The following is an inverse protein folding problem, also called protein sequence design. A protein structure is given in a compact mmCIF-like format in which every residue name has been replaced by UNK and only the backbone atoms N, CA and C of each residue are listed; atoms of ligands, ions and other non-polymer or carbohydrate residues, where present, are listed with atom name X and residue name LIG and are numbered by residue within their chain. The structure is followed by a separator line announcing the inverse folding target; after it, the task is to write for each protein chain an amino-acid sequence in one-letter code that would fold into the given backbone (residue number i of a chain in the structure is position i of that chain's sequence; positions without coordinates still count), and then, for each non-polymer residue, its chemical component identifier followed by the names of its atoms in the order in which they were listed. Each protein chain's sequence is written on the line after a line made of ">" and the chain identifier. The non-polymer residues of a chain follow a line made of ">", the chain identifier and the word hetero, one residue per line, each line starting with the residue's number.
data_IF_600954972774
#
_entry.id   IF_600954972774
#
_cell.length_a   1.000
_cell.length_b   1.000
_cell.length_c   1.000
_cell.angle_alpha   90.00
_cell.angle_beta   90.00
_cell.angle_gamma   90.00
#
_symmetry.space_group_name_H-M   'P 1'
#
loop_
_entity.id
_entity.type
_entity.pdbx_description
1 polymer ?
#
# COMPACT_ATOMS: atom_id res chain seq x y z
N UNK A 1 5.44 -10.11 -40.49
CA UNK A 1 5.00 -9.69 -38.90
C UNK A 1 3.66 -9.72 -38.61
N UNK A 2 2.71 -10.37 -38.07
CA UNK A 2 1.70 -10.14 -37.44
C UNK A 2 1.15 -10.09 -36.18
N UNK A 3 0.78 -9.22 -35.58
CA UNK A 3 0.55 -9.42 -33.88
C UNK A 3 -0.96 -10.28 -34.15
N UNK A 4 -0.96 -11.29 -33.18
CA UNK A 4 -1.83 -12.43 -33.22
C UNK A 4 -2.82 -11.91 -31.95
N UNK A 5 -2.38 -11.48 -30.81
CA UNK A 5 -2.36 -11.29 -29.14
C UNK A 5 -1.63 -10.29 -29.19
N UNK A 6 -2.33 -9.53 -28.25
CA UNK A 6 -1.50 -8.79 -27.43
C UNK A 6 -2.06 -7.83 -26.10
N UNK A 7 -1.87 -7.96 -25.04
CA UNK A 7 -2.24 -7.67 -23.35
C UNK A 7 -1.50 -6.69 -22.61
N UNK A 8 -2.13 -5.55 -22.41
CA UNK A 8 -1.29 -4.25 -21.18
C UNK A 8 -1.41 -3.87 -20.08
N UNK A 9 -0.44 -4.23 -19.40
CA UNK A 9 -0.88 -3.98 -17.83
C UNK A 9 -0.25 -2.59 -17.71
N UNK A 10 -0.68 -1.48 -17.05
CA UNK A 10 -0.26 -0.32 -16.41
C UNK A 10 0.34 -0.33 -14.95
N UNK A 11 1.57 0.14 -15.08
CA UNK A 11 2.25 -0.03 -13.66
C UNK A 11 2.46 1.56 -12.95
N UNK A 12 2.79 1.80 -11.65
CA UNK A 12 2.80 2.84 -10.76
C UNK A 12 3.86 4.12 -11.75
N UNK A 13 3.40 5.23 -11.85
CA UNK A 13 4.23 6.57 -12.76
C UNK A 13 3.90 5.98 -14.04
N UNK A 14 2.86 5.40 -14.81
CA UNK A 14 2.75 5.79 -16.08
C UNK A 14 3.62 4.17 -16.99
N UNK A 15 4.62 3.56 -16.96
CA UNK A 15 4.77 2.07 -16.89
C UNK A 15 4.11 1.46 -17.32
N UNK A 16 4.52 0.75 -18.55
CA UNK A 16 3.79 0.05 -19.32
C UNK A 16 3.94 -1.52 -19.47
N UNK A 17 3.65 -2.47 -19.04
CA UNK A 17 3.84 -3.68 -19.91
C UNK A 17 3.59 -4.16 -20.78
N UNK A 18 3.71 -4.36 -22.42
CA UNK A 18 2.84 -4.94 -23.35
C UNK A 18 3.87 -6.97 -23.39
N UNK A 19 2.95 -7.14 -23.66
CA UNK A 19 3.12 -8.46 -24.00
C UNK A 19 2.09 -8.88 -25.06
N UNK A 20 2.81 -9.60 -25.99
CA UNK A 20 2.02 -10.07 -27.69
C UNK A 20 2.87 -11.21 -27.56
N UNK A 21 2.13 -11.99 -28.91
CA UNK A 21 2.00 -13.09 -29.80
C UNK A 21 2.35 -12.90 -31.16
N UNK A 22 3.52 -13.37 -31.66
CA UNK A 22 3.39 -12.16 -33.02
C UNK A 22 3.93 -13.36 -34.10
N UNK A 23 3.49 -13.63 -34.81
CA UNK A 23 3.63 -14.10 -36.30
C UNK A 23 4.62 -13.82 -36.91
N UNK A 24 5.93 -14.76 -37.08
CA UNK A 24 6.27 -14.59 -38.30
C UNK A 24 6.92 -15.39 -39.11
N UNK A 25 6.41 -15.09 -40.66
CA UNK A 25 6.93 -15.90 -41.54
C UNK A 25 5.86 -17.40 -41.00
N UNK A 26 6.61 -18.59 -40.27
CA UNK A 26 5.43 -19.45 -39.80
C UNK A 26 5.76 -20.05 -38.51
N UNK A 27 6.15 -18.82 -37.59
CA UNK A 27 6.71 -18.97 -36.62
C UNK A 27 6.03 -17.92 -35.45
N UNK A 28 5.54 -18.52 -34.44
CA UNK A 28 5.13 -17.60 -33.63
C UNK A 28 5.94 -17.64 -32.35
N UNK A 29 6.07 -16.34 -32.13
CA UNK A 29 6.98 -15.60 -30.88
C UNK A 29 6.39 -14.92 -29.69
N UNK A 30 6.96 -15.15 -28.86
CA UNK A 30 6.44 -14.77 -27.34
C UNK A 30 7.17 -13.32 -27.27
N UNK A 31 6.35 -12.20 -27.42
CA UNK A 31 7.07 -11.04 -26.56
C UNK A 31 6.85 -10.37 -25.91
N UNK A 32 7.16 -9.68 -24.36
CA UNK A 32 7.22 -8.95 -23.86
C UNK A 32 8.24 -7.84 -23.44
N UNK A 33 7.35 -6.72 -23.56
CA UNK A 33 8.18 -5.16 -23.40
C UNK A 33 7.69 -4.59 -21.92
N UNK A 34 8.54 -3.75 -21.29
CA UNK A 34 8.17 -2.46 -20.80
C UNK A 34 8.75 -0.96 -21.19
N UNK A 35 7.70 -0.54 -21.18
CA UNK A 35 7.83 0.83 -21.62
C UNK A 35 7.94 2.05 -20.51
N UNK A 36 8.51 3.14 -20.63
CA UNK A 36 8.16 4.44 -19.78
C UNK A 36 8.26 5.05 -20.60
N UNK A 37 7.36 6.26 -20.90
CA UNK A 37 7.28 7.06 -21.71
C UNK A 37 7.29 6.68 -22.76
N UNK A 38 8.03 6.92 -23.90
CA UNK A 38 7.88 5.86 -25.24
C UNK A 38 8.83 5.11 -25.53
N UNK A 39 9.96 4.98 -24.79
CA UNK A 39 11.07 3.81 -24.57
C UNK A 39 10.93 2.49 -24.26
N UNK A 40 11.50 1.86 -24.81
CA UNK A 40 11.61 -0.19 -23.92
C UNK A 40 12.89 0.68 -23.17
N UNK A 41 12.96 0.15 -21.83
CA UNK A 41 13.33 0.37 -20.64
C UNK A 41 14.23 -0.98 -20.60
N UNK A 42 13.34 -2.69 -20.76
CA UNK A 42 13.60 -3.79 -20.61
C UNK A 42 12.34 -4.72 -21.73
N UNK A 43 12.72 -6.10 -21.87
CA UNK A 43 12.17 -6.47 -22.67
C UNK A 43 12.70 -8.23 -22.69
N UNK A 44 11.99 -9.30 -23.31
CA UNK A 44 12.07 -10.49 -23.76
C UNK A 44 11.15 -11.15 -24.94
N UNK A 45 12.20 -11.78 -25.52
CA UNK A 45 11.71 -12.50 -26.76
C UNK A 45 11.88 -13.84 -26.55
N UNK A 46 11.33 -15.01 -27.61
CA UNK A 46 11.24 -16.48 -27.12
C UNK A 46 12.54 -16.38 -28.53
N UNK A 47 12.57 -15.57 -30.12
CA UNK A 47 13.39 -15.70 -31.02
C UNK A 47 14.84 -15.55 -30.34
N UNK A 48 16.02 -16.12 -31.29
CA UNK A 48 17.05 -15.94 -31.10
C UNK A 48 17.75 -14.63 -31.09
N UNK A 49 17.08 -13.47 -30.85
CA UNK A 49 18.06 -12.32 -30.13
C UNK A 49 17.05 -11.84 -29.29
N UNK A 50 16.13 -12.34 -28.51
CA UNK A 50 15.31 -11.74 -27.56
C UNK A 50 15.73 -11.47 -26.59
N UNK A 51 17.01 -11.96 -26.19
CA UNK A 51 17.73 -11.37 -24.87
C UNK A 51 19.30 -11.07 -24.95
N UNK A 52 19.36 -10.44 -26.38
CA UNK A 52 20.72 -9.89 -26.69
C UNK A 52 20.61 -8.79 -26.33
N UNK A 53 22.15 -8.31 -25.99
CA UNK A 53 22.56 -6.73 -25.19
C UNK A 53 22.98 -5.71 -26.62
N UNK A 54 22.33 -6.29 -27.71
CA UNK A 54 22.32 -5.19 -28.40
C UNK A 54 21.22 -4.39 -28.71
N UNK A 55 20.05 -4.32 -28.00
CA UNK A 55 18.81 -3.87 -27.89
C UNK A 55 17.44 -4.49 -28.33
N UNK A 56 16.39 -4.12 -28.68
CA UNK A 56 15.21 -4.91 -28.84
C UNK A 56 15.27 -4.92 -30.20
N UNK A 57 15.32 -6.85 -30.17
CA UNK A 57 14.83 -7.59 -31.32
C UNK A 57 13.60 -6.99 -32.15
N UNK A 58 13.54 -7.02 -33.43
CA UNK A 58 12.18 -6.95 -34.45
C UNK A 58 10.93 -6.95 -33.87
N UNK A 59 10.65 -8.19 -33.40
CA UNK A 59 9.57 -8.61 -32.36
C UNK A 59 8.79 -7.90 -31.49
N UNK A 60 10.09 -7.55 -30.81
CA UNK A 60 10.00 -5.90 -29.22
C UNK A 60 9.41 -4.85 -30.07
N UNK A 61 10.26 -3.86 -31.20
CA UNK A 61 9.88 -3.25 -31.76
C UNK A 61 8.50 -2.88 -32.22
N UNK A 62 8.35 -4.15 -33.33
CA UNK A 62 6.52 -4.61 -33.78
C UNK A 62 5.69 -4.39 -32.72
N UNK A 63 5.71 -4.84 -31.53
CA UNK A 63 4.93 -5.01 -30.36
C UNK A 63 4.97 -3.41 -29.97
N UNK A 64 6.14 -3.31 -29.49
CA UNK A 64 6.24 -1.29 -29.41
C UNK A 64 5.18 -0.46 -30.52
N UNK A 65 5.21 -0.63 -31.91
CA UNK A 65 4.62 0.07 -32.76
C UNK A 65 3.35 0.25 -32.65
N UNK A 66 2.66 -1.40 -32.57
CA UNK A 66 1.34 -2.04 -32.59
C UNK A 66 0.86 -1.10 -31.13
N UNK A 67 1.04 -0.84 -29.70
CA UNK A 67 0.62 -0.27 -29.02
C UNK A 67 0.67 0.75 -29.21
N UNK A 68 1.79 1.94 -29.65
CA UNK A 68 1.90 3.26 -30.06
C UNK A 68 0.56 3.48 -30.81
N UNK A 69 0.32 2.40 -32.26
CA UNK A 69 -1.24 2.91 -33.15
C UNK A 69 -2.49 2.71 -31.94
N UNK A 70 -2.53 1.30 -30.81
CA UNK A 70 -3.21 1.49 -30.35
C UNK A 70 -3.80 3.06 -29.36
N UNK A 71 -2.51 3.20 -28.76
CA UNK A 71 -2.89 4.24 -28.17
C UNK A 71 -3.38 5.53 -28.79
N UNK A 72 -2.79 5.74 -30.22
CA UNK A 72 -3.28 6.58 -30.70
C UNK A 72 -4.51 6.30 -31.27
N UNK A 73 -5.12 5.37 -31.70
CA UNK A 73 -6.30 5.13 -32.22
C UNK A 73 -7.42 5.43 -30.81
N UNK A 74 -7.30 5.51 -29.38
CA UNK A 74 -7.83 5.56 -28.63
C UNK A 74 -7.73 7.35 -28.02
N UNK A 75 -7.38 8.31 -28.49
CA UNK A 75 -7.32 9.52 -28.94
C UNK A 75 -8.04 10.30 -30.06
N UNK A 76 -8.09 9.41 -30.63
CA UNK A 76 -9.14 9.72 -31.90
C UNK A 76 -10.61 9.94 -31.05
N UNK A 77 -10.94 11.90 -31.19
CA UNK A 77 -11.93 11.87 -29.79
C UNK A 77 -13.41 11.20 -30.08
N UNK A 78 -13.58 10.23 -29.25
CA UNK A 78 -14.76 9.87 -28.96
C UNK A 78 -15.96 10.27 -28.36
N UNK A 79 -17.03 10.62 -28.47
CA UNK A 79 -18.42 11.01 -27.66
C UNK A 79 -17.87 10.61 -26.00
N UNK A 80 -17.42 12.05 -25.07
CA UNK A 80 -17.23 11.88 -23.65
C UNK A 80 -17.66 11.02 -22.64
N UNK A 81 -16.75 10.17 -23.08
CA UNK A 81 -17.01 9.26 -22.23
C UNK A 81 -16.21 9.32 -20.68
N UNK A 82 -16.87 9.39 -19.75
CA UNK A 82 -16.38 9.70 -18.06
C UNK A 82 -15.19 8.78 -18.19
N UNK A 83 -14.13 9.30 -17.38
CA UNK A 83 -12.59 8.67 -16.78
C UNK A 83 -12.90 7.39 -16.50
N UNK A 84 -14.22 7.17 -15.40
CA UNK A 84 -14.30 5.58 -15.03
C UNK A 84 -14.74 4.60 -16.04
N UNK A 85 -16.03 5.20 -17.05
CA UNK A 85 -15.91 4.26 -18.04
C UNK A 85 -14.63 4.16 -18.87
N UNK A 86 -13.65 4.68 -18.90
CA UNK A 86 -12.94 3.90 -19.98
C UNK A 86 -11.93 3.33 -19.18
N UNK A 87 -12.14 3.86 -17.78
CA UNK A 87 -11.16 3.02 -16.90
C UNK A 87 -11.79 1.49 -16.77
N UNK A 88 -13.10 1.33 -16.80
CA UNK A 88 -13.47 -0.14 -16.91
C UNK A 88 -13.73 -0.36 -18.60
N UNK A 89 -13.79 0.06 -19.31
CA UNK A 89 -13.77 -0.07 -20.67
C UNK A 89 -12.35 -1.29 -20.59
N UNK A 90 -11.33 -0.42 -20.36
CA UNK A 90 -9.73 -1.08 -20.36
C UNK A 90 -9.36 -2.03 -19.75
N UNK A 91 -10.15 -2.32 -18.28
CA UNK A 91 -10.31 -3.48 -17.66
C UNK A 91 -11.00 -4.55 -17.85
N UNK A 92 -12.25 -4.23 -18.77
CA UNK A 92 -12.67 -5.67 -19.33
C UNK A 92 -11.80 -5.90 -20.63
N UNK A 93 -11.65 -4.92 -21.36
CA UNK A 93 -10.71 -5.47 -22.71
C UNK A 93 -8.90 -6.09 -21.89
N UNK A 94 -8.88 -5.74 -20.90
CA UNK A 94 -7.78 -6.46 -20.87
C UNK A 94 -8.06 -7.66 -20.12
N UNK A 95 -9.09 -8.21 -18.93
CA UNK A 95 -9.64 -9.28 -18.79
C UNK A 95 -9.99 -10.32 -20.02
N UNK A 96 -10.42 -9.61 -21.11
CA UNK A 96 -11.06 -10.49 -22.39
C UNK A 96 -9.76 -10.94 -23.05
N UNK A 97 -8.92 -10.10 -22.85
CA UNK A 97 -7.64 -10.40 -23.48
C UNK A 97 -6.33 -11.77 -22.55
N UNK A 98 -6.54 -11.63 -21.41
CA UNK A 98 -5.98 -12.06 -20.53
C UNK A 98 -6.91 -13.74 -20.36
N UNK A 99 -8.30 -13.51 -20.86
CA UNK A 99 -9.13 -14.98 -21.15
C UNK A 99 -8.59 -15.57 -22.07
N UNK A 100 -8.63 -15.17 -23.39
CA UNK A 100 -8.14 -15.60 -24.85
C UNK A 100 -6.56 -16.28 -24.86
N UNK A 101 -5.54 -15.37 -24.30
CA UNK A 101 -4.59 -16.09 -23.55
C UNK A 101 -4.40 -17.33 -23.18
N UNK A 102 -5.11 -17.80 -22.16
CA UNK A 102 -5.35 -18.93 -21.33
C UNK A 102 -4.85 -18.46 -19.86
N UNK A 103 -4.77 -17.20 -19.42
CA UNK A 103 -4.06 -17.01 -18.27
C UNK A 103 -5.21 -16.72 -17.85
N UNK A 104 -6.16 -17.59 -17.73
CA UNK A 104 -7.65 -17.28 -17.64
C UNK A 104 -8.72 -18.23 -16.40
N UNK A 105 -7.64 -18.50 -15.68
CA UNK A 105 -8.35 -19.24 -13.86
C UNK A 105 -7.31 -18.85 -12.76
N UNK A 106 -6.24 -17.73 -12.95
CA UNK A 106 -6.11 -17.50 -11.44
C UNK A 106 -6.81 -16.74 -10.68
N UNK A 107 -7.45 -17.68 -9.72
CA UNK A 107 -7.97 -17.02 -8.85
C UNK A 107 -7.30 -15.72 -8.64
N UNK A 108 -7.96 -14.12 -8.18
CA UNK A 108 -7.41 -12.86 -8.19
C UNK A 108 -6.42 -13.24 -6.92
N UNK A 109 -5.38 -12.72 -6.49
CA UNK A 109 -4.75 -12.62 -5.11
C UNK A 109 -4.98 -11.32 -4.34
N UNK A 110 -5.51 -11.77 -3.33
CA UNK A 110 -5.77 -10.65 -1.91
C UNK A 110 -4.51 -9.81 -1.32
N UNK A 111 -4.63 -8.50 -1.74
CA UNK A 111 -3.26 -7.90 -0.29
C UNK A 111 -4.69 -7.51 0.72
N UNK A 112 -4.07 -7.53 2.14
CA UNK A 112 -4.94 -7.19 3.56
C UNK A 112 -3.52 -6.38 4.03
N UNK A 113 -3.97 -5.27 4.25
CA UNK A 113 -3.24 -4.56 5.79
C UNK A 113 -3.26 -5.27 6.87
N UNK A 114 -2.55 -5.23 7.49
CA UNK A 114 -2.09 -5.25 8.80
C UNK A 114 -1.13 -4.02 9.46
N UNK A 115 -1.89 -3.63 10.72
CA UNK A 115 -1.35 -2.29 11.09
C UNK A 115 -0.76 -2.59 12.63
N UNK A 116 0.49 -1.93 13.01
CA UNK A 116 0.61 -2.47 14.11
C UNK A 116 0.69 -0.60 14.64
N UNK A 117 0.07 -0.55 15.47
CA UNK A 117 -0.11 1.10 16.59
C UNK A 117 0.56 0.37 17.85
N UNK A 118 1.55 1.56 17.61
CA UNK A 118 2.02 1.78 18.51
C UNK A 118 2.80 3.29 19.01
N UNK A 119 2.30 3.69 20.18
CA UNK A 119 2.88 4.90 20.69
C UNK A 119 2.93 6.21 19.61
N UNK A 120 1.64 6.46 19.26
CA UNK A 120 1.56 7.36 18.35
C UNK A 120 2.11 6.83 16.88
N UNK A 121 3.06 5.87 16.65
CA UNK A 121 2.62 5.29 15.34
C UNK A 121 2.31 4.16 14.81
N UNK A 122 2.19 4.28 13.18
CA UNK A 122 1.20 2.92 12.32
C UNK A 122 2.65 3.06 11.66
N UNK A 123 2.83 1.47 12.11
CA UNK A 123 3.73 0.45 11.25
C UNK A 123 2.48 0.10 10.43
N UNK A 124 3.06 0.05 8.91
CA UNK A 124 1.71 -0.78 7.58
C UNK A 124 2.65 -2.11 7.67
N UNK A 125 2.63 -3.38 7.86
CA UNK A 125 2.66 -4.60 7.07
C UNK A 125 1.89 -4.66 6.27
N UNK A 126 1.74 -6.17 5.45
CA UNK A 126 0.98 -6.47 4.44
C UNK A 126 1.03 -8.31 4.30
N UNK A 127 -0.21 -8.36 4.28
CA UNK A 127 -0.59 -9.96 3.89
C UNK A 127 -1.23 -10.20 2.57
N UNK A 128 -0.81 -11.47 1.93
CA UNK A 128 -1.07 -11.64 0.58
C UNK A 128 -1.43 -12.94 0.83
N UNK A 129 -2.28 -13.76 -0.33
CA UNK A 129 -2.89 -14.44 -0.51
C UNK A 129 -4.35 -14.49 -1.02
N UNK A 130 -4.70 -16.04 -0.90
CA UNK A 130 -6.30 -16.34 -1.67
C UNK A 130 -6.98 -16.64 -0.42
N UNK A 131 -7.20 -18.03 -0.68
CA UNK A 131 -8.04 -18.96 0.71
C UNK A 131 -6.72 -18.77 1.97
N UNK A 132 -5.62 -19.26 1.70
CA UNK A 132 -4.34 -18.84 2.64
C UNK A 132 -3.64 -17.66 2.61
N UNK A 133 -3.75 -16.47 3.97
CA UNK A 133 -3.05 -15.08 3.76
C UNK A 133 -1.29 -15.58 4.19
N UNK A 134 -0.48 -15.48 3.67
CA UNK A 134 0.92 -15.28 3.76
C UNK A 134 1.56 -13.57 4.42
N UNK A 135 2.23 -13.59 4.83
CA UNK A 135 3.40 -12.51 5.20
C UNK A 135 4.00 -12.07 4.32
N UNK A 136 3.97 -10.81 4.03
CA UNK A 136 4.92 -10.17 2.97
C UNK A 136 6.04 -10.06 3.90
N UNK A 137 7.50 -10.51 3.46
CA UNK A 137 8.06 -10.95 4.60
C UNK A 137 9.42 -9.50 4.60
N UNK A 138 9.49 -8.85 3.00
CA UNK A 138 10.39 -7.52 2.77
C UNK A 138 9.18 -7.20 1.96
N UNK A 139 8.80 -5.71 2.44
CA UNK A 139 7.59 -5.25 1.31
C UNK A 139 8.58 -4.33 0.15
N UNK A 140 10.10 -3.97 0.76
CA UNK A 140 10.42 -3.34 -0.29
C UNK A 140 10.49 -4.16 -1.75
N UNK A 141 11.36 -5.62 -1.14
CA UNK A 141 11.23 -6.29 -2.29
C UNK A 141 9.91 -6.90 -3.36
N UNK A 142 9.23 -6.66 -2.29
CA UNK A 142 7.69 -7.01 -3.18
C UNK A 142 7.48 -5.78 -3.92
N UNK A 143 7.68 -4.42 -3.03
CA UNK A 143 7.30 -3.05 -4.58
C UNK A 143 8.56 -3.53 -6.14
N UNK A 144 9.70 -4.20 -5.58
CA UNK A 144 10.74 -4.27 -6.77
C UNK A 144 10.11 -4.99 -7.94
N UNK A 145 9.28 -6.64 -7.18
CA UNK A 145 8.99 -7.39 -7.53
C UNK A 145 7.73 -7.19 -8.69
N UNK A 146 7.08 -6.03 -7.86
CA UNK A 146 5.66 -5.44 -8.57
C UNK A 146 6.20 -4.71 -9.76
N UNK A 147 6.70 -3.79 -9.94
CA UNK A 147 7.86 -2.99 -10.70
C UNK A 147 7.88 -3.71 -11.66
N UNK A 148 8.93 -4.56 -11.41
CA UNK A 148 9.69 -5.45 -12.35
C UNK A 148 8.48 -7.06 -12.93
N UNK A 149 7.67 -6.93 -12.71
CA UNK A 149 6.34 -7.99 -12.39
C UNK A 149 7.24 -9.29 -12.23
N UNK A 150 7.96 -9.29 -11.67
CA UNK A 150 8.72 -10.46 -11.48
C UNK A 150 7.59 -12.07 -10.87
N UNK A 151 7.78 -13.03 -10.90
CA UNK A 151 6.98 -14.09 -10.41
C UNK A 151 7.89 -14.49 -9.06
N UNK A 152 7.40 -14.66 -7.56
CA UNK A 152 7.48 -14.89 -6.43
C UNK A 152 6.98 -16.09 -5.73
N UNK A 153 7.27 -16.84 -5.22
CA UNK A 153 6.48 -17.77 -4.55
C UNK A 153 6.39 -17.59 -3.04
N UNK A 154 4.74 -17.74 -2.91
CA UNK A 154 4.65 -17.60 -1.35
C UNK A 154 4.59 -18.82 -0.49
N UNK A 155 5.60 -19.48 0.44
CA UNK A 155 5.24 -20.52 1.35
C UNK A 155 5.02 -21.57 -0.01
N UNK A 156 4.35 -22.73 0.34
CA UNK A 156 4.51 -24.23 -0.68
C UNK A 156 3.24 -24.53 -1.50
N UNK A 157 2.64 -23.23 -2.17
CA UNK A 157 1.20 -23.29 -2.75
C UNK A 157 0.88 -21.94 -3.51
N UNK A 158 1.95 -21.10 -3.66
CA UNK A 158 1.21 -19.61 -4.23
C UNK A 158 2.55 -18.91 -4.72
N UNK A 159 2.42 -19.04 -6.09
CA UNK A 159 3.43 -18.13 -6.90
C UNK A 159 2.44 -17.99 -8.18
N UNK A 160 3.12 -16.60 -8.40
CA UNK A 160 2.00 -15.47 -9.23
C UNK A 160 3.11 -14.70 -9.72
N UNK A 161 3.06 -13.87 -10.58
CA UNK A 161 3.74 -12.55 -11.76
C UNK A 161 3.31 -11.31 -10.81
N UNK A 162 3.85 -10.69 -10.10
CA UNK A 162 3.47 -9.78 -9.51
C UNK A 162 3.19 -8.41 -10.58
N UNK A 163 1.87 -8.28 -11.05
CA UNK A 163 1.39 -7.86 -12.18
C UNK A 163 -0.08 -7.19 -11.61
N UNK A 164 -0.18 -6.02 -11.95
CA UNK A 164 -1.38 -5.10 -10.69
C UNK A 164 -3.01 -6.08 -11.64
N UNK A 165 -2.79 -6.24 -12.44
CA UNK A 165 -3.76 -7.09 -13.17
C UNK A 165 -4.15 -8.63 -12.25
N UNK A 166 -3.13 -8.89 -11.60
CA UNK A 166 -3.05 -10.54 -10.94
C UNK A 166 -3.70 -10.16 -9.47
N UNK A 167 -3.68 -8.65 -8.90
CA UNK A 167 -4.39 -8.63 -7.71
C UNK A 167 -5.63 -7.93 -7.99
N UNK A 168 -6.66 -8.71 -7.01
CA UNK A 168 -8.10 -8.39 -6.48
C UNK A 168 -8.11 -7.14 -7.08
N UNK A 169 -9.24 -6.43 -7.69
CA UNK A 169 -9.36 -5.35 -8.02
C UNK A 169 -9.70 -4.18 -6.48
N UNK A 170 -10.42 -4.74 -5.31
CA UNK A 170 -10.73 -4.12 -4.58
C UNK A 170 -9.31 -4.19 -3.13
N UNK A 171 -7.86 -4.79 -3.69
CA UNK A 171 -6.71 -4.70 -2.50
C UNK A 171 -5.83 -3.66 -3.62
N UNK A 172 -6.07 -3.53 -4.49
CA UNK A 172 -4.97 -2.29 -6.23
C UNK A 172 -5.13 -0.82 -5.65
N UNK A 173 -5.96 -0.75 -5.02
CA UNK A 173 -5.71 0.73 -3.73
C UNK A 173 -5.09 1.10 -2.90
N UNK A 174 -5.27 -0.39 -2.06
CA UNK A 174 -4.25 -0.59 -0.83
C UNK A 174 -2.23 -0.57 -1.36
N UNK A 175 -2.69 -1.81 -2.93
CA UNK A 175 -1.18 -2.34 -3.57
C UNK A 175 -0.78 -0.61 -3.56
N UNK A 176 -1.13 0.22 -4.18
CA UNK A 176 -1.05 1.62 -5.19
C UNK A 176 0.14 2.58 -3.46
N UNK A 177 -0.88 2.75 -2.53
CA UNK A 177 -0.07 3.32 -1.19
C UNK A 177 1.03 2.52 -1.14
N UNK A 178 0.78 0.72 -0.73
CA UNK A 178 2.07 0.41 -0.27
C UNK A 178 3.29 0.79 -0.94
N UNK A 179 2.93 0.86 -2.40
CA UNK A 179 4.28 0.94 -3.31
C UNK A 179 4.67 2.32 -3.56
N UNK A 180 3.87 3.45 -3.26
CA UNK A 180 4.61 5.09 -2.85
C UNK A 180 4.83 4.98 -1.71
N UNK A 181 4.56 4.30 -0.39
CA UNK A 181 5.48 4.56 0.72
C UNK A 181 6.64 3.50 0.36
N UNK A 182 6.91 2.24 -0.01
CA UNK A 182 7.91 1.44 -0.38
C UNK A 182 8.76 2.47 -1.16
N UNK A 183 8.95 2.91 -2.22
CA UNK A 183 8.96 3.92 -2.73
C UNK A 183 9.92 5.25 -2.38
N UNK A 184 9.12 5.41 -2.23
CA UNK A 184 9.54 6.83 -0.85
C UNK A 184 10.63 6.71 -0.09
N UNK A 185 10.46 5.51 0.49
CA UNK A 185 11.77 4.53 1.63
C UNK A 185 12.63 4.28 0.64
N UNK A 186 12.92 3.73 -0.47
CA UNK A 186 13.77 3.35 -1.43
C UNK A 186 14.89 4.67 -1.52
N UNK A 187 13.98 5.79 -2.39
CA UNK A 187 14.70 6.95 -2.73
C UNK A 187 15.50 7.47 -1.39
N UNK A 188 14.93 7.94 -0.49
CA UNK A 188 15.39 8.48 0.70
C UNK A 188 16.80 7.42 1.42
N UNK A 189 16.36 6.17 1.44
CA UNK A 189 17.46 5.31 1.59
C UNK A 189 18.77 5.65 0.95
N UNK A 190 18.60 5.54 -0.16
CA UNK A 190 19.11 5.23 -1.52
C UNK A 190 19.64 7.05 -1.52
N UNK A 191 19.12 8.20 -1.43
CA UNK A 191 20.04 9.34 -0.97
C UNK A 191 21.25 9.85 -0.04
N UNK A 192 20.21 9.14 0.99
CA UNK A 192 21.71 8.77 2.33
C UNK A 192 22.76 8.31 2.27
N UNK A 193 22.71 7.16 1.18
CA UNK A 193 23.76 6.15 1.38
C UNK A 193 24.78 6.59 -0.30
N UNK A 194 24.56 7.81 -0.45
CA UNK A 194 25.07 8.00 -1.63
C UNK A 194 25.43 7.38 -2.84
N UNK A 195 24.05 6.76 -3.11
CA UNK A 195 24.12 5.69 -4.40
C UNK A 195 25.22 4.76 -4.19
N UNK A 196 25.73 4.12 -3.39
CA UNK A 196 26.71 3.01 -2.83
C UNK A 196 26.78 1.73 -3.39
N UNK A 197 25.09 1.58 -4.04
CA UNK A 197 24.93 0.24 -4.66
C UNK A 197 24.60 -1.09 -3.52
N UNK A 198 24.09 -0.48 -1.89
CA UNK A 198 24.36 -1.41 -1.28
C UNK A 198 22.69 -2.33 -1.23
N UNK A 199 22.62 -3.22 -0.58
CA UNK A 199 21.54 -3.85 -0.44
C UNK A 199 20.70 -3.15 0.16
N UNK A 200 18.96 -3.47 -0.45
CA UNK A 200 17.72 -2.60 0.16
C UNK A 200 17.69 -3.54 1.72
N UNK A 201 17.60 -3.38 2.92
CA UNK A 201 17.32 -3.42 4.32
C UNK A 201 16.32 -3.96 4.11
N UNK A 202 15.65 -5.17 5.02
CA UNK A 202 14.67 -6.03 4.93
C UNK A 202 13.91 -5.29 5.83
N UNK A 203 12.67 -5.05 5.41
CA UNK A 203 11.57 -3.69 5.78
C UNK A 203 10.53 -4.92 5.81
N UNK A 204 9.67 -5.91 7.10
CA UNK A 204 8.66 -6.33 7.13
C UNK A 204 7.46 -5.49 7.42
N UNK A 205 7.94 -4.20 7.95
CA UNK A 205 6.98 -2.79 8.24
C UNK A 205 7.46 -1.81 7.56
N UNK A 206 6.41 -0.70 7.31
CA UNK A 206 6.47 0.60 6.83
C UNK A 206 6.25 1.40 7.67
N UNK A 207 7.06 2.69 8.33
CA UNK A 207 6.03 3.53 9.37
C UNK A 207 5.74 4.29 8.15
N UNK A 208 4.20 4.87 8.58
CA UNK A 208 3.38 5.65 7.89
C UNK A 208 3.46 6.79 8.44
N UNK A 209 3.92 8.22 7.16
CA UNK A 209 3.75 9.35 7.68
C UNK A 209 2.21 9.72 7.32
N UNK A 210 2.30 10.97 8.25
CA UNK A 210 0.70 11.67 8.53
C UNK A 210 -0.16 11.71 7.36
N UNK A 211 0.17 11.80 6.23
CA UNK A 211 -0.67 11.75 4.83
C UNK A 211 -0.89 10.61 4.31
N UNK A 212 0.25 9.56 4.35
CA UNK A 212 -0.42 7.98 4.20
C UNK A 212 -1.62 7.69 5.47
N UNK A 213 -1.12 7.91 6.32
CA UNK A 213 -2.27 7.38 7.43
C UNK A 213 -3.53 7.46 7.07
N UNK A 214 -3.84 9.29 6.54
CA UNK A 214 -5.09 9.68 6.14
C UNK A 214 -5.51 8.64 5.17
N UNK A 215 -4.65 8.82 4.10
CA UNK A 215 -5.31 8.13 2.56
C UNK A 215 -5.61 6.35 3.19
N UNK A 216 -4.20 5.87 3.64
CA UNK A 216 -5.17 4.19 4.66
C UNK A 216 -6.46 4.28 5.28
N UNK A 217 -6.65 5.08 6.04
CA UNK A 217 -7.80 5.65 6.93
C UNK A 217 -8.95 5.42 5.86
N UNK A 218 -8.86 6.54 4.68
CA UNK A 218 -9.91 6.34 3.49
C UNK A 218 -10.56 5.24 3.07
N UNK A 219 -9.55 4.74 2.74
CA UNK A 219 -9.32 3.13 1.89
C UNK A 219 -9.97 2.08 2.74
N UNK A 220 -9.69 2.40 4.31
CA UNK A 220 -10.23 1.33 5.60
C UNK A 220 -11.42 1.65 5.63
N UNK A 221 -12.17 2.55 5.12
CA UNK A 221 -13.47 3.17 5.95
C UNK A 221 -14.34 2.16 5.48
N UNK A 222 -15.48 1.81 7.13
CA UNK A 222 -16.14 0.71 6.66
C UNK A 222 -16.11 -0.48 6.75
N UNK A 223 -14.85 -1.01 6.67
CA UNK A 223 -14.17 -2.37 6.44
C UNK A 223 -13.12 -2.90 8.07
N UNK A 224 -13.07 -4.22 8.00
CA UNK A 224 -12.27 -4.44 9.08
C UNK A 224 -10.79 -4.88 8.86
N UNK A 225 -10.28 -4.25 9.53
CA UNK A 225 -8.67 -4.46 9.88
C UNK A 225 -8.06 -5.16 10.95
N UNK A 226 -6.72 -5.74 10.43
CA UNK A 226 -6.41 -6.65 11.56
C UNK A 226 -5.22 -5.45 11.93
N UNK A 227 -5.38 -5.55 13.70
CA UNK A 227 -4.50 -4.75 14.10
C UNK A 227 -3.57 -5.50 14.86
N UNK A 228 -2.50 -4.63 15.63
CA UNK A 228 -1.82 -5.48 16.44
C UNK A 228 -1.27 -4.05 17.92
N UNK A 229 -1.61 -4.50 18.94
CA UNK A 229 -1.21 -3.42 20.48
C UNK A 229 0.02 -3.30 20.13
N UNK A 230 0.60 -2.62 21.24
CA UNK A 230 1.76 -2.69 21.94
C UNK A 230 2.49 -3.79 22.55
N UNK A 231 1.58 -4.58 23.05
CA UNK A 231 1.80 -5.85 23.56
C UNK A 231 1.73 -6.78 22.90
N UNK A 232 1.53 -6.83 21.57
CA UNK A 232 1.50 -8.17 20.66
C UNK A 232 -0.10 -8.81 20.46
N UNK A 233 -0.73 -8.06 21.29
CA UNK A 233 -2.26 -8.92 20.87
C UNK A 233 -2.85 -8.13 19.56
N UNK A 234 -3.09 -9.44 18.85
CA UNK A 234 -3.95 -9.62 17.57
C UNK A 234 -5.03 -9.41 17.75
N UNK A 235 -5.62 -8.06 16.91
CA UNK A 235 -7.49 -7.80 16.97
C UNK A 235 -7.98 -7.33 16.07
N UNK A 236 -9.17 -7.80 15.47
CA UNK A 236 -9.86 -7.14 14.50
C UNK A 236 -10.69 -6.09 15.01
N UNK A 237 -10.37 -5.01 14.16
CA UNK A 237 -10.79 -3.43 14.08
C UNK A 237 -11.69 -2.81 12.73
N UNK A 238 -13.02 -2.67 13.41
CA UNK A 238 -13.47 -1.66 12.60
C UNK A 238 -13.31 -0.39 12.36
N UNK A 239 -13.23 0.24 11.20
CA UNK A 239 -12.57 1.87 10.65
C UNK A 239 -13.95 2.20 10.59
N UNK A 240 -14.34 3.31 11.59
CA UNK A 240 -15.45 4.39 11.66
C UNK A 240 -15.18 5.89 11.44
N UNK A 241 -15.72 6.69 10.83
CA UNK A 241 -15.60 7.73 10.73
C UNK A 241 -16.37 8.06 12.31
N UNK A 242 -16.05 8.44 13.43
CA UNK A 242 -17.18 8.77 14.39
C UNK A 242 -16.09 9.13 15.81
N UNK A 243 -16.74 9.98 16.05
CA UNK A 243 -15.96 10.39 17.79
C UNK A 243 -15.91 9.24 18.91
N UNK A 244 -14.95 9.01 19.16
CA UNK A 244 -15.07 7.90 19.93
C UNK A 244 -15.83 8.08 21.55
N UNK A 245 -16.60 7.54 22.33
CA UNK A 245 -16.91 8.11 23.41
C UNK A 245 -16.04 7.24 24.36
N UNK A 246 -14.85 7.03 25.64
CA UNK A 246 -14.30 6.23 26.60
C UNK A 246 -14.48 6.97 27.96
N UNK A 247 -14.58 6.29 29.18
CA UNK A 247 -14.57 6.37 30.40
C UNK A 247 -13.23 7.60 30.44
N UNK A 248 -12.76 8.59 31.44
CA UNK A 248 -12.04 9.12 31.79
C UNK A 248 -12.02 9.51 33.72
N UNK A 249 -10.99 9.07 34.03
CA UNK A 249 -11.48 8.82 35.57
C UNK A 249 -10.06 9.86 35.72
N UNK A 250 -10.59 11.08 37.18
CA UNK A 250 -10.16 12.31 37.45
C UNK A 250 -10.08 12.21 38.89
N UNK A 251 -9.06 11.95 39.45
CA UNK A 251 -8.75 11.71 40.94
C UNK A 251 -7.48 12.97 41.19
N UNK A 252 -7.62 13.24 42.13
CA UNK A 252 -6.97 14.24 43.45
C UNK A 252 -5.58 13.51 44.27
N UNK A 253 -4.41 14.07 43.92
CA UNK A 253 -3.27 13.06 44.16
C UNK A 253 -2.41 14.67 44.75
N UNK A 254 -2.51 14.33 45.97
CA UNK A 254 -1.48 15.66 46.75
C UNK A 254 -1.74 16.55 46.15
N UNK A 255 -0.97 17.61 45.54
CA UNK A 255 -0.93 18.74 45.04
C UNK A 255 -1.01 18.53 43.43
N UNK A 256 -1.55 17.52 42.65
CA UNK A 256 -1.86 17.32 41.29
C UNK A 256 -3.42 16.69 41.06
N UNK A 257 -3.27 16.43 40.21
CA UNK A 257 -4.97 15.52 39.04
C UNK A 257 -4.14 14.41 38.71
N UNK A 258 -4.50 13.47 38.69
CA UNK A 258 -4.44 12.32 38.45
C UNK A 258 -5.85 11.70 37.57
N UNK A 259 -5.03 11.65 35.84
CA UNK A 259 -6.41 11.07 35.22
C UNK A 259 -6.16 10.22 34.80
N UNK A 260 -6.95 9.05 34.35
CA UNK A 260 -7.01 8.10 33.98
C UNK A 260 -7.82 7.58 32.65
N UNK A 261 -7.36 6.85 31.48
CA UNK A 261 -7.83 6.15 30.33
C UNK A 261 -7.83 5.44 29.92
N UNK A 262 -8.61 3.89 29.63
CA UNK A 262 -8.42 2.51 29.36
C UNK A 262 -7.26 2.53 28.36
N UNK A 263 -6.91 1.36 29.38
CA UNK A 263 -5.36 0.75 28.75
C UNK A 263 -5.36 0.61 27.27
N UNK A 264 -6.51 -0.09 26.69
CA UNK A 264 -6.72 -0.10 25.27
C UNK A 264 -6.51 0.57 24.30
N UNK A 265 -7.18 2.23 24.84
CA UNK A 265 -7.04 3.49 24.38
C UNK A 265 -5.49 3.99 23.74
N UNK A 266 -5.64 3.67 22.04
CA UNK A 266 -3.99 4.49 21.34
C UNK A 266 -4.78 5.55 20.50
N UNK A 267 -3.94 6.39 20.14
CA UNK A 267 -4.22 7.52 19.46
C UNK A 267 -2.62 7.97 18.48
N UNK A 268 -3.23 8.19 17.52
CA UNK A 268 -2.21 8.59 16.58
C UNK A 268 -2.62 9.55 15.27
N UNK A 269 -1.80 10.92 15.15
CA UNK A 269 -2.21 11.99 14.15
C UNK A 269 -2.03 11.59 12.96
N UNK A 270 -3.08 11.75 11.42
CA UNK A 270 -2.40 12.27 10.10
C UNK A 270 -2.62 13.18 9.85
N UNK A 271 -2.44 13.77 9.09
CA UNK A 271 -2.03 15.05 8.20
C UNK A 271 -3.24 16.02 9.03
N UNK A 272 -4.72 15.59 8.51
CA UNK A 272 -5.76 16.60 8.73
C UNK A 272 -6.67 15.31 9.86
N UNK A 273 -6.18 14.42 10.56
CA UNK A 273 -6.65 13.94 11.25
C UNK A 273 -6.71 13.45 12.46
N UNK A 274 -7.27 13.42 13.81
CA UNK A 274 -6.81 12.55 14.98
C UNK A 274 -7.53 11.24 14.61
N UNK A 275 -6.22 10.04 14.98
CA UNK A 275 -7.22 8.81 14.57
C UNK A 275 -7.18 7.98 16.12
N UNK A 276 -8.46 7.41 16.48
CA UNK A 276 -8.23 6.43 17.95
C UNK A 276 -8.46 5.27 17.60
N UNK A 277 -7.88 4.05 18.33
CA UNK A 277 -8.05 2.89 18.32
C UNK A 277 -8.79 2.61 20.03
N UNK A 278 -9.67 1.67 20.10
CA UNK A 278 -9.96 1.53 21.31
C UNK A 278 -9.96 0.00 21.45
N UNK A 279 -9.39 -0.99 20.10
CA UNK A 279 -9.38 -2.56 20.52
C UNK A 279 -10.28 -2.98 19.80
N UNK A 280 -11.25 -2.54 19.57
CA UNK A 280 -12.44 -2.88 18.57
C UNK A 280 -12.51 -1.98 17.40
N UNK A 281 -12.72 -1.05 17.48
CA UNK A 281 -12.65 0.34 16.15
C UNK A 281 -11.57 1.32 16.15
N UNK A 282 -11.14 1.04 14.78
CA UNK A 282 -10.34 2.18 14.37
C UNK A 282 -11.23 3.69 14.16
N UNK A 283 -11.23 4.68 14.85
CA UNK A 283 -11.94 5.92 14.59
C UNK A 283 -11.16 6.93 14.05
N UNK A 284 -11.89 7.22 12.68
CA UNK A 284 -11.48 8.92 12.36
C UNK A 284 -12.10 10.11 13.06
N UNK A 285 -11.55 10.83 13.91
CA UNK A 285 -12.52 11.83 14.51
C UNK A 285 -12.40 13.12 13.65
N UNK A 286 -13.47 13.83 14.19
CA UNK A 286 -13.68 15.12 13.64
C UNK A 286 -12.64 16.26 13.91
N UNK A 287 -13.29 17.26 13.21
CA UNK A 287 -12.04 18.33 13.28
C UNK A 287 -12.13 18.98 14.93
N UNK A 288 -13.48 19.16 15.44
CA UNK A 288 -13.93 19.83 16.91
C UNK A 288 -13.21 18.87 17.82
N UNK A 289 -13.13 17.75 17.76
CA UNK A 289 -12.43 16.45 18.29
C UNK A 289 -11.04 16.39 18.31
N UNK A 290 -10.60 16.67 17.06
CA UNK A 290 -9.26 16.23 17.29
C UNK A 290 -8.49 17.56 17.45
N UNK A 291 -9.35 18.87 17.40
CA UNK A 291 -8.62 20.45 18.13
C UNK A 291 -9.09 20.13 19.84
N UNK A 292 -9.79 19.72 20.43
CA UNK A 292 -10.26 19.55 21.89
C UNK A 292 -9.90 18.31 22.43
N UNK A 293 -10.01 16.88 21.65
CA UNK A 293 -9.33 16.00 22.90
C UNK A 293 -7.81 15.67 22.20
N UNK A 294 -7.37 16.28 20.79
CA UNK A 294 -5.76 15.60 20.17
C UNK A 294 -4.96 15.95 20.98
N UNK A 295 -4.65 17.20 21.84
CA UNK A 295 -3.61 17.56 23.08
C UNK A 295 -3.95 16.82 24.01
N UNK A 296 -4.61 16.08 24.60
CA UNK A 296 -5.15 15.62 25.69
C UNK A 296 -4.90 13.92 25.30
N UNK A 297 -4.83 13.66 24.34
CA UNK A 297 -4.38 11.99 23.62
C UNK A 297 -3.07 11.83 23.59
N UNK A 298 -2.63 13.17 23.03
CA UNK A 298 -1.27 13.03 22.40
C UNK A 298 -0.45 13.10 23.77
N UNK A 299 -1.12 13.73 25.26
CA UNK A 299 -0.57 13.61 26.61
C UNK A 299 -0.24 12.55 26.95
N UNK A 300 -1.73 11.25 27.31
CA UNK A 300 -1.88 10.34 27.47
C UNK A 300 -0.79 9.57 26.81
N UNK A 301 -0.90 9.33 25.54
CA UNK A 301 0.32 8.58 25.07
C UNK A 301 2.15 8.69 25.68
N UNK A 302 2.19 9.90 25.80
CA UNK A 302 3.76 10.57 26.21
C UNK A 302 3.82 10.33 27.51
N UNK A 303 2.82 10.31 28.15
CA UNK A 303 3.03 10.58 30.02
C UNK A 303 3.10 9.04 30.75
N UNK A 304 2.37 7.97 29.90
CA UNK A 304 1.91 7.05 30.05
C UNK A 304 3.42 5.78 30.88
N UNK A 305 4.68 6.21 30.82
CA UNK A 305 5.46 5.66 31.22
C UNK A 305 5.68 5.39 32.62
N UNK A 306 5.00 5.88 33.87
CA UNK A 306 5.81 6.10 35.10
C UNK A 306 4.61 5.63 35.98
N UNK A 307 3.07 4.76 35.12
CA UNK A 307 2.48 4.41 36.59
C UNK A 307 2.15 2.66 36.35
N UNK A 308 2.92 2.20 37.56
CA UNK A 308 2.84 0.54 37.61
C UNK A 308 1.48 0.25 37.80
N UNK A 309 1.69 -1.11 37.90
CA UNK A 309 0.24 -2.04 38.06
C UNK A 309 -0.95 -2.18 38.15
N UNK A 310 -1.69 -1.46 37.24
CA UNK A 310 -3.41 -1.64 37.02
C UNK A 310 -3.54 -2.11 35.38
N UNK A 311 -3.13 -3.25 34.93
CA UNK A 311 -3.03 -4.18 33.75
C UNK A 311 -3.84 -3.09 32.97
N UNK A 312 -5.00 -2.27 33.09
CA UNK A 312 -6.04 -2.02 32.02
C UNK A 312 -6.35 -0.58 32.20
N UNK A 313 -5.75 0.22 32.58
CA UNK A 313 -5.74 1.86 32.32
C UNK A 313 -3.90 2.65 32.19
N UNK A 314 -4.06 3.65 31.62
CA UNK A 314 -3.09 4.85 31.60
C UNK A 314 -3.31 5.53 32.59
N UNK A 315 -2.61 6.07 33.24
CA UNK A 315 -2.54 7.28 34.19
C UNK A 315 -1.37 9.00 33.49
N UNK A 316 -2.36 9.59 33.61
CA UNK A 316 -1.06 10.86 33.29
C UNK A 316 -1.18 11.92 35.00
N UNK A 317 -0.33 11.99 35.41
CA UNK A 317 0.05 13.02 36.61
C UNK A 317 0.19 14.31 36.27
N UNK A 318 -0.77 15.45 36.29
CA UNK A 318 -0.70 16.70 36.06
C UNK A 318 -0.34 17.45 37.17
N UNK A 319 0.89 17.86 37.50
CA UNK A 319 1.84 18.63 38.21
C UNK A 319 0.97 19.78 37.96
N UNK A 320 0.52 20.95 39.27
CA UNK A 320 0.36 22.02 39.49
C UNK A 320 1.79 22.54 39.25
N UNK A 321 2.27 23.60 38.44
CA UNK A 321 3.36 24.63 38.40
C UNK A 321 2.89 25.77 39.40
N UNK A 322 3.51 25.56 40.55
CA UNK A 322 3.53 26.68 40.95
C UNK A 322 3.95 28.11 40.37
N UNK A 323 2.81 28.53 40.28
CA UNK A 323 3.24 30.27 39.84
C UNK A 323 3.91 30.98 41.11
N UNK A 324 5.08 30.73 40.99
CA UNK A 324 5.99 31.70 42.10
C UNK A 324 5.39 33.04 41.70
N UNK A 325 4.53 33.85 42.52
CA UNK A 325 4.65 35.20 42.92
C UNK A 325 5.73 35.65 43.36
N UNK A 326 6.35 36.35 42.48
CA UNK A 326 7.33 37.05 42.95
C UNK A 326 7.14 37.90 43.49
N UNK A 327 8.02 38.66 44.45
CA UNK A 327 7.62 39.30 45.44
C UNK A 327 7.30 41.21 44.73
#
# INVERSE_FOLDING_TARGET
>A
MKIIKMSVDTFWKGEVRVQGQIEDETKVYQTRIFIKGSQIYDYSCSCAEGNSFRGPCVHAKALQEAFARQQKAEHTPPVSTSPEIRMMIREYTNREVARILGEEEREPVYLHPYLQIRRGEVLLEARIGREKRYIVKNLLEFAQAVHSGKRVEYGKGMAFEHVPSAFAPESRPFLDLLLEEADAYIRHYEEMRGHAGLPLPVMRALTLGSAARDRLFDLLEGKEVQTEDEKGAERVCRVERKDPRFPVEVEARGDGIAVTVPSALTSFRGEQRLYVADGLHLFGCSELYTETMGVFLEQMEQGGRECGSRKEKRELLVGSRRIRSGP
#
